data_IF_510125184362
#
_entry.id   IF_510125184362
#
_cell.length_a   1.000
_cell.length_b   1.000
_cell.length_c   1.000
_cell.angle_alpha   90.00
_cell.angle_beta   90.00
_cell.angle_gamma   90.00
#
_symmetry.space_group_name_H-M   'P 1'
#
loop_
_entity.id
_entity.type
_entity.pdbx_description
1 polymer ?
#
# COMPACT_ATOMS: atom_id res chain seq x y z
N UNK A 1 -0.95 2.98 11.77
CA UNK A 1 -1.25 2.08 10.63
C UNK A 1 -1.07 0.71 10.43
N UNK A 2 -1.33 -0.31 9.99
CA UNK A 2 -1.52 -1.64 9.56
C UNK A 2 -0.45 -1.43 8.31
N UNK A 3 0.50 -2.16 8.10
CA UNK A 3 1.16 -2.36 6.66
C UNK A 3 1.94 -3.81 6.54
N UNK A 4 1.32 -4.69 5.00
CA UNK A 4 1.73 -5.31 5.13
C UNK A 4 3.03 -5.82 3.70
N UNK A 5 4.06 -6.29 4.27
CA UNK A 5 4.89 -6.47 3.56
C UNK A 5 5.30 -8.04 2.81
N UNK A 6 5.26 -7.85 1.54
CA UNK A 6 5.95 -9.20 0.74
C UNK A 6 7.57 -8.91 1.25
N UNK A 7 7.70 -10.02 1.74
CA UNK A 7 9.70 -10.43 1.62
C UNK A 7 10.37 -10.64 0.72
N UNK A 8 9.64 -11.55 -0.65
CA UNK A 8 10.39 -11.90 -1.42
C UNK A 8 11.81 -13.49 -0.98
N UNK A 9 11.79 -13.67 -0.08
CA UNK A 9 12.87 -14.12 0.66
C UNK A 9 14.27 -13.45 1.16
N UNK A 10 13.87 -11.91 1.88
CA UNK A 10 14.40 -11.01 2.62
C UNK A 10 14.89 -11.90 3.84
N UNK A 11 15.80 -12.03 4.29
CA UNK A 11 15.55 -12.58 5.44
C UNK A 11 15.23 -12.11 6.82
N UNK A 12 14.29 -12.69 7.01
CA UNK A 12 13.69 -12.70 8.75
C UNK A 12 14.91 -12.25 9.65
N UNK A 13 15.42 -11.25 10.50
CA UNK A 13 16.23 -10.75 11.36
C UNK A 13 15.14 -11.21 12.50
N UNK A 14 15.55 -12.01 13.31
CA UNK A 14 15.00 -12.30 14.51
C UNK A 14 15.63 -11.19 15.94
N UNK A 15 16.36 -10.59 15.48
CA UNK A 15 17.17 -9.37 16.43
C UNK A 15 16.41 -8.07 16.23
N UNK A 16 15.65 -7.46 15.23
CA UNK A 16 15.21 -6.34 14.71
C UNK A 16 13.92 -6.66 13.76
N UNK A 17 13.14 -7.61 14.12
CA UNK A 17 11.46 -7.77 13.20
C UNK A 17 11.10 -6.53 11.99
N UNK A 18 11.63 -5.40 12.91
CA UNK A 18 11.13 -3.89 11.53
C UNK A 18 12.08 -3.76 10.79
N UNK A 19 13.36 -4.01 10.76
CA UNK A 19 14.53 -4.08 10.26
C UNK A 19 14.14 -4.18 8.67
N UNK A 20 13.41 -4.69 8.35
CA UNK A 20 12.96 -4.73 6.73
C UNK A 20 12.17 -3.79 6.41
N UNK A 21 11.16 -2.82 6.72
CA UNK A 21 10.25 -2.60 6.70
C UNK A 21 10.97 -0.48 7.18
N UNK A 22 12.33 -0.54 8.27
CA UNK A 22 12.61 0.57 8.36
C UNK A 22 13.74 0.59 7.11
N UNK A 23 14.11 -0.42 6.34
CA UNK A 23 14.87 -0.55 5.12
C UNK A 23 14.44 0.68 3.50
N UNK A 24 13.21 0.34 3.73
CA UNK A 24 12.52 0.92 2.64
C UNK A 24 12.49 2.34 2.14
N UNK A 25 12.61 3.73 3.68
CA UNK A 25 12.06 4.78 3.83
C UNK A 25 12.86 5.25 4.99
N UNK A 26 14.47 4.91 4.92
CA UNK A 26 15.41 5.21 6.19
C UNK A 26 15.28 6.71 6.85
N UNK A 27 15.35 7.46 6.20
CA UNK A 27 15.39 9.10 6.61
C UNK A 27 13.99 9.45 7.32
N UNK A 28 12.54 8.96 7.08
CA UNK A 28 11.34 9.07 7.53
C UNK A 28 11.24 8.38 9.22
N UNK A 29 12.20 7.48 9.64
CA UNK A 29 12.45 6.66 10.51
C UNK A 29 13.61 7.22 11.52
N UNK A 30 14.27 7.70 11.13
CA UNK A 30 15.55 9.13 11.71
C UNK A 30 14.36 9.60 12.11
N UNK A 31 13.65 10.72 11.07
CA UNK A 31 13.32 12.07 11.39
C UNK A 31 12.35 11.35 12.41
N UNK A 32 12.05 10.23 13.02
CA UNK A 32 10.67 9.74 13.93
C UNK A 32 9.50 10.11 13.73
N UNK A 33 8.98 10.64 12.30
CA UNK A 33 7.89 10.55 11.74
C UNK A 33 7.29 8.92 11.48
N UNK A 34 7.65 7.92 10.95
CA UNK A 34 7.19 6.42 11.59
C UNK A 34 8.51 6.26 12.91
N UNK A 35 7.04 5.61 13.58
CA UNK A 35 7.57 5.05 14.92
C UNK A 35 7.18 3.92 15.78
N UNK A 36 7.35 3.19 16.81
CA UNK A 36 6.54 2.58 17.39
C UNK A 36 6.39 1.04 16.57
N UNK A 37 7.09 0.89 15.30
CA UNK A 37 6.76 -0.54 14.55
C UNK A 37 7.00 -1.54 15.07
N UNK A 38 5.77 -2.53 15.28
CA UNK A 38 5.77 -4.00 15.87
C UNK A 38 5.40 -4.77 14.69
N UNK A 39 5.63 -5.83 14.52
CA UNK A 39 5.77 -7.04 13.70
C UNK A 39 4.24 -8.02 14.67
N UNK A 40 3.09 -8.02 13.91
CA UNK A 40 1.75 -8.29 14.52
C UNK A 40 1.73 -9.94 13.79
N UNK A 41 2.03 -10.43 12.49
CA UNK A 41 1.92 -11.68 12.22
C UNK A 41 2.72 -11.71 10.77
N UNK A 42 3.18 -13.00 11.46
CA UNK A 42 3.70 -13.77 9.85
C UNK A 42 3.17 -14.96 9.14
N UNK A 43 2.64 -14.57 7.90
CA UNK A 43 2.28 -15.69 7.07
C UNK A 43 2.95 -15.45 6.00
N UNK A 44 3.74 -16.97 5.70
CA UNK A 44 4.02 -17.21 4.13
C UNK A 44 4.22 -16.27 3.19
N UNK A 45 5.36 -15.50 3.43
CA UNK A 45 6.33 -14.71 2.85
C UNK A 45 5.79 -13.12 2.80
N UNK A 46 4.32 -13.19 3.83
CA UNK A 46 3.69 -11.90 4.11
C UNK A 46 4.42 -11.71 5.67
N UNK A 47 4.93 -10.57 5.71
CA UNK A 47 4.74 -10.15 7.29
C UNK A 47 3.78 -8.93 7.31
N UNK A 48 2.92 -8.76 8.81
CA UNK A 48 2.18 -8.04 8.82
C UNK A 48 2.81 -6.96 10.24
N UNK A 49 2.87 -5.90 9.85
CA UNK A 49 3.30 -4.73 11.08
C UNK A 49 2.27 -3.54 11.41
N UNK A 50 2.31 -3.44 12.32
CA UNK A 50 1.86 -1.88 13.22
C UNK A 50 2.91 -0.83 12.70
N UNK A 51 2.47 -0.02 12.63
CA UNK A 51 3.66 1.57 12.66
C UNK A 51 3.11 2.31 13.34
N UNK A 52 3.18 2.45 13.95
CA UNK A 52 3.41 4.74 14.72
C UNK A 52 3.73 5.68 13.34
N UNK A 53 2.42 6.57 13.40
CA UNK A 53 3.10 7.45 12.75
C UNK A 53 2.93 9.15 13.65
N UNK A 54 3.80 9.66 13.76
CA UNK A 54 3.74 11.05 14.11
C UNK A 54 3.13 12.08 13.25
N UNK A 55 1.82 12.22 13.63
CA UNK A 55 1.17 13.49 12.63
C UNK A 55 1.90 14.69 12.62
N UNK A 56 2.57 15.41 13.73
CA UNK A 56 3.18 16.34 14.17
C UNK A 56 4.35 16.71 12.93
N UNK A 57 4.48 15.63 12.37
CA UNK A 57 5.96 15.69 11.37
C UNK A 57 5.33 15.39 9.69
N UNK A 58 3.84 14.96 9.58
CA UNK A 58 3.15 15.41 8.02
C UNK A 58 2.87 17.07 7.78
N UNK A 59 3.09 17.31 6.45
CA UNK A 59 3.03 18.90 6.41
C UNK A 59 1.55 18.34 6.53
N UNK A 60 0.74 19.89 7.11
CA UNK A 60 -0.36 20.31 7.08
C UNK A 60 -1.51 19.73 6.60
N UNK A 61 -1.71 20.32 5.23
CA UNK A 61 -2.82 19.37 4.36
C UNK A 61 -2.77 17.76 4.57
N UNK A 62 -1.44 17.39 4.83
CA UNK A 62 -1.71 15.63 4.84
C UNK A 62 -2.07 15.34 6.63
N UNK A 63 -2.32 16.11 6.99
CA UNK A 63 -2.40 15.65 8.70
C UNK A 63 -4.08 15.61 8.87
N UNK A 64 -4.95 15.79 8.38
CA UNK A 64 -6.50 15.97 8.36
C UNK A 64 -7.01 14.98 7.33
N UNK A 65 -5.92 14.21 6.65
CA UNK A 65 -6.97 13.34 5.63
C UNK A 65 -7.39 12.30 5.69
N UNK A 66 -8.89 11.61 5.40
CA UNK A 66 -9.88 10.65 5.80
C UNK A 66 -8.51 9.17 5.98
N UNK A 67 -9.06 8.43 6.73
CA UNK A 67 -8.53 7.59 6.58
C UNK A 67 -7.90 6.71 5.69
N UNK A 68 -8.81 6.33 4.55
CA UNK A 68 -7.97 6.01 3.21
C UNK A 68 -7.15 6.57 2.35
N UNK A 69 -7.81 7.64 2.10
CA UNK A 69 -6.38 8.95 1.40
C UNK A 69 -4.94 9.15 2.55
N UNK A 70 -5.21 8.78 3.82
CA UNK A 70 -3.68 8.99 5.16
C UNK A 70 -2.97 7.53 4.67
N UNK A 71 -4.06 6.83 4.79
CA UNK A 71 -3.01 5.28 4.05
C UNK A 71 -2.45 5.23 2.74
N UNK A 72 -3.09 5.85 1.75
CA UNK A 72 -2.29 5.24 0.70
C UNK A 72 -1.03 6.98 0.71
N UNK A 73 -1.24 7.69 1.20
CA UNK A 73 -0.02 9.08 1.36
C UNK A 73 1.40 8.39 2.43
N UNK A 74 0.92 7.38 3.96
CA UNK A 74 1.69 6.77 4.43
C UNK A 74 2.74 5.33 3.33
N UNK A 75 1.30 4.47 3.06
CA UNK A 75 2.03 3.60 2.03
C UNK A 75 2.99 3.94 0.81
N UNK A 76 2.64 5.65 0.19
CA UNK A 76 3.64 5.70 -1.11
C UNK A 76 4.89 6.50 0.39
N UNK A 77 5.08 6.70 1.60
CA UNK A 77 6.13 7.52 2.17
C UNK A 77 7.00 6.38 2.54
N UNK A 78 6.21 5.05 3.01
CA UNK A 78 6.83 3.88 3.21
C UNK A 78 7.92 3.34 2.34
N UNK A 79 6.97 3.66 0.87
CA UNK A 79 7.91 2.68 -0.06
C UNK A 79 8.77 3.30 -1.00
N UNK A 80 9.08 4.49 -0.51
CA UNK A 80 9.39 6.30 -1.20
C UNK A 80 10.91 5.57 -1.61
N UNK A 81 11.80 4.74 -1.24
CA UNK A 81 13.15 4.22 -1.69
C UNK A 81 13.31 3.40 -3.25
N UNK A 82 14.45 2.87 -3.08
CA UNK A 82 14.26 2.62 -4.84
C UNK A 82 14.12 0.75 -4.75
N UNK A 83 13.44 0.34 -3.90
CA UNK A 83 13.17 -1.38 -3.58
C UNK A 83 11.79 -1.20 -4.22
N UNK A 84 10.82 -0.92 -4.70
CA UNK A 84 9.49 -0.94 -6.13
C UNK A 84 8.07 -0.85 -4.29
N UNK A 85 7.50 -1.46 -4.99
CA UNK A 85 6.23 -1.68 -4.31
C UNK A 85 5.90 -2.88 -3.40
N UNK A 86 6.82 -3.02 -2.02
CA UNK A 86 6.02 -4.38 -1.28
C UNK A 86 5.45 -4.31 -0.19
N UNK A 87 4.89 -3.96 -0.20
CA UNK A 87 3.95 -3.04 0.92
C UNK A 87 2.55 -2.35 0.47
N UNK A 88 1.45 -3.43 1.15
CA UNK A 88 0.09 -3.36 1.23
C UNK A 88 -0.31 -2.25 2.64
N UNK A 89 -1.54 -2.24 2.45
CA UNK A 89 -2.47 -1.18 3.68
C UNK A 89 -3.66 -2.27 3.75
N UNK A 90 -4.58 -2.61 3.08
CA UNK A 90 -4.99 -3.71 3.24
C UNK A 90 -5.89 -4.10 1.25
N UNK A 91 -6.83 -3.58 1.03
CA UNK A 91 -7.91 -3.75 -0.31
C UNK A 91 -8.57 -3.02 -1.34
N UNK A 92 -9.08 -1.66 -0.83
CA UNK A 92 -9.91 -1.15 -1.97
C UNK A 92 -8.73 -0.32 -2.88
N UNK A 93 -8.77 0.03 -3.75
CA UNK A 93 -7.60 0.48 -4.86
C UNK A 93 -7.78 2.12 -4.55
N UNK A 94 -6.90 2.66 -4.08
CA UNK A 94 -6.58 4.02 -3.93
C UNK A 94 -5.53 4.61 -5.15
N UNK A 95 -5.58 5.52 -6.11
CA UNK A 95 -4.70 5.77 -6.67
C UNK A 95 -4.79 7.22 -7.18
N UNK A 96 -3.90 7.73 -8.07
CA UNK A 96 -4.29 8.84 -9.15
C UNK A 96 -5.33 8.51 -10.40
N UNK A 97 -5.89 9.26 -10.24
CA UNK A 97 -7.76 9.39 -11.25
C UNK A 97 -6.92 8.67 -12.24
N UNK A 98 -7.75 7.24 -12.62
CA UNK A 98 -7.07 6.59 -14.13
C UNK A 98 -8.33 5.89 -14.59
N UNK A 99 -8.93 6.50 -15.81
CA UNK A 99 -10.30 6.39 -16.36
C UNK A 99 -10.29 4.87 -16.89
N UNK A 100 -8.96 4.32 -17.20
CA UNK A 100 -8.75 3.17 -17.67
C UNK A 100 -8.48 1.97 -16.39
N UNK A 101 -8.37 2.72 -15.53
CA UNK A 101 -7.93 1.62 -14.60
C UNK A 101 -8.86 0.33 -14.27
N UNK A 102 -10.55 0.59 -14.40
CA UNK A 102 -10.79 -0.62 -14.10
C UNK A 102 -10.70 -1.71 -15.37
N UNK A 103 -10.43 -1.12 -16.49
CA UNK A 103 -10.49 -2.23 -17.83
C UNK A 103 -8.88 -2.93 -17.59
N UNK A 104 -7.79 -2.01 -17.44
CA UNK A 104 -6.30 -2.54 -17.20
C UNK A 104 -6.51 -3.80 -16.18
N UNK A 105 -7.46 -3.59 -15.02
CA UNK A 105 -7.63 -4.61 -14.03
C UNK A 105 -7.92 -5.86 -14.59
N UNK A 106 -8.64 -5.96 -15.14
CA UNK A 106 -9.66 -7.04 -15.53
C UNK A 106 -8.77 -7.75 -16.90
N UNK A 107 -7.60 -7.19 -17.31
CA UNK A 107 -6.89 -7.57 -18.29
C UNK A 107 -5.51 -8.14 -17.36
N UNK A 108 -5.32 -8.38 -16.54
CA UNK A 108 -4.20 -8.92 -15.52
C UNK A 108 -4.22 -10.53 -15.33
N UNK A 109 -3.44 -11.28 -15.77
CA UNK A 109 -3.11 -12.82 -16.08
C UNK A 109 -3.18 -13.25 -14.57
N UNK A 110 -3.23 -12.63 -13.62
CA UNK A 110 -2.85 -12.75 -12.23
C UNK A 110 -4.11 -13.17 -12.32
N UNK A 111 -5.55 -12.83 -12.53
CA UNK A 111 -7.17 -13.27 -12.33
C UNK A 111 -7.66 -14.61 -12.73
N UNK A 112 -6.78 -15.06 -13.62
CA UNK A 112 -7.10 -16.59 -14.30
C UNK A 112 -7.50 -17.62 -13.07
N UNK A 113 -6.85 -16.97 -12.34
CA UNK A 113 -7.40 -17.89 -10.17
C UNK A 113 -8.21 -16.85 -9.90
N UNK A 114 -7.81 -15.46 -9.48
CA UNK A 114 -9.02 -14.75 -8.49
C UNK A 114 -10.21 -13.73 -10.06
N UNK A 115 -10.59 -14.08 -10.55
CA UNK A 115 -11.61 -12.80 -11.68
C UNK A 115 -11.97 -11.80 -11.03
N UNK A 116 -11.51 -10.67 -11.49
CA UNK A 116 -12.29 -9.40 -11.34
C UNK A 116 -13.92 -9.57 -11.19
N UNK A 117 -14.98 -9.48 -10.22
CA UNK A 117 -16.29 -9.80 -10.77
C UNK A 117 -17.33 -8.39 -10.91
N UNK A 118 -16.39 -7.46 -10.46
CA UNK A 118 -16.89 -5.80 -10.41
C UNK A 118 -16.03 -4.78 -9.94
N UNK A 119 -15.37 -4.02 -10.81
CA UNK A 119 -14.48 -2.66 -10.68
C UNK A 119 -15.19 -1.50 -10.76
N UNK A 120 -15.46 -0.63 -9.69
CA UNK A 120 -16.23 0.41 -10.05
C UNK A 120 -15.29 1.97 -9.03
N UNK A 121 -15.61 2.96 -9.68
CA UNK A 121 -15.20 4.58 -9.34
C UNK A 121 -15.84 4.81 -8.50
N UNK A 122 -15.62 5.13 -7.06
CA UNK A 122 -16.51 5.00 -6.27
C UNK A 122 -16.73 7.22 -5.54
N UNK A 123 -15.45 7.22 -5.56
CA UNK A 123 -15.29 8.92 -5.31
C UNK A 123 -13.96 9.09 -5.86
N UNK A 124 -13.34 10.80 -5.51
CA UNK A 124 -12.38 11.22 -5.49
C UNK A 124 -12.28 12.06 -4.55
N UNK A 125 -10.92 12.10 -3.80
CA UNK A 125 -10.57 13.48 -3.03
C UNK A 125 -10.51 14.77 -3.89
N UNK A 126 -11.22 15.81 -3.23
CA UNK A 126 -11.43 17.14 -3.89
C UNK A 126 -10.16 18.14 -3.93
N UNK A 127 -9.16 18.25 -3.12
CA UNK A 127 -7.85 18.59 -3.33
C UNK A 127 -6.72 17.61 -4.01
N UNK A 128 -5.57 17.99 -4.83
CA UNK A 128 -4.66 17.22 -5.09
C UNK A 128 -3.63 16.88 -3.78
N UNK A 129 -3.67 15.56 -3.89
CA UNK A 129 -2.59 14.91 -2.63
C UNK A 129 -0.79 15.18 -3.77
N UNK A 130 -0.09 15.51 -3.07
CA UNK A 130 1.40 15.83 -3.88
C UNK A 130 0.85 16.19 -5.17
N UNK A 131 0.33 16.85 -5.92
CA UNK A 131 -0.17 17.34 -7.01
C UNK A 131 -0.78 16.40 -8.00
N UNK A 132 -1.16 15.39 -7.55
CA UNK A 132 -2.39 14.25 -7.54
C UNK A 132 -3.79 14.53 -7.68
N UNK A 133 -4.58 14.27 -8.37
CA UNK A 133 -6.24 13.79 -8.32
C UNK A 133 -6.21 12.82 -8.27
N UNK A 134 -6.27 12.35 -6.60
CA UNK A 134 -6.50 10.70 -6.35
C UNK A 134 -8.08 10.07 -5.91
N UNK A 135 -7.98 9.12 -7.04
CA UNK A 135 -9.39 8.22 -7.03
C UNK A 135 -9.57 6.94 -5.97
N UNK A 136 -10.83 6.57 -5.29
CA UNK A 136 -10.77 5.52 -4.84
C UNK A 136 -11.59 4.50 -5.68
N UNK A 137 -11.40 3.05 -5.66
CA UNK A 137 -12.72 2.69 -6.79
C UNK A 137 -12.49 0.99 -5.80
N UNK A 138 -13.59 0.68 -6.10
CA UNK A 138 -13.74 -0.87 -5.29
C UNK A 138 -13.64 -1.93 -6.18
N UNK A 139 -13.00 -2.90 -6.24
CA UNK A 139 -12.86 -4.15 -7.53
C UNK A 139 -13.59 -5.35 -6.38
N UNK A 140 -14.22 -5.81 -6.62
CA UNK A 140 -15.15 -7.59 -6.37
C UNK A 140 -14.33 -8.19 -6.91
N UNK A 141 -13.88 -9.65 -6.19
CA UNK A 141 -13.46 -10.67 -7.00
C UNK A 141 -14.45 -12.00 -6.53
N UNK A 142 -14.39 -12.67 -7.53
CA UNK A 142 -15.25 -13.97 -7.88
C UNK A 142 -14.84 -15.17 -6.39
N UNK A 143 -13.81 -14.82 -6.04
CA UNK A 143 -13.14 -15.87 -4.80
C UNK A 143 -13.05 -14.99 -3.62
N UNK A 144 -12.63 -15.34 -2.47
CA UNK A 144 -11.53 -14.10 -1.56
C UNK A 144 -9.70 -14.32 -2.27
N UNK A 145 -9.33 -13.45 -1.88
CA UNK A 145 -7.59 -13.58 -2.68
C UNK A 145 -7.34 -13.00 -1.19
N UNK A 146 -6.18 -14.36 -0.59
CA UNK A 146 -5.16 -14.43 -0.08
C UNK A 146 -4.33 -13.25 0.24
N UNK A 147 -3.87 -12.42 1.36
CA UNK A 147 -3.02 -11.49 1.75
C UNK A 147 -2.03 -11.03 0.81
N UNK A 148 -1.22 -13.04 0.41
CA UNK A 148 0.39 -12.77 -0.23
C UNK A 148 -0.17 -12.65 -1.42
N UNK A 149 -1.43 -13.03 -2.49
CA UNK A 149 -1.54 -12.93 -3.19
C UNK A 149 -2.21 -11.59 -3.87
N UNK A 150 -2.86 -10.95 -3.00
CA UNK A 150 -3.08 -9.45 -2.57
C UNK A 150 -1.99 -8.38 -3.03
N UNK A 151 -0.71 -9.03 -2.20
CA UNK A 151 0.63 -7.79 -2.73
C UNK A 151 0.94 -8.24 -3.48
N UNK A 152 1.23 -9.18 -4.23
CA UNK A 152 1.75 -9.61 -5.59
C UNK A 152 0.87 -8.55 -6.85
N UNK A 153 -0.24 -9.02 -6.68
CA UNK A 153 -1.08 -7.84 -7.58
C UNK A 153 -0.96 -6.38 -7.88
N UNK A 154 -0.64 -6.01 -6.24
CA UNK A 154 -0.01 -4.68 -6.82
C UNK A 154 1.13 -4.24 -6.70
N UNK A 155 1.81 -5.26 -6.85
CA UNK A 155 3.39 -5.19 -7.26
C UNK A 155 3.71 -5.06 -9.08
N UNK A 156 2.33 -6.20 -9.34
CA UNK A 156 2.10 -6.07 -10.93
C UNK A 156 1.83 -5.09 -11.54
N UNK A 157 0.20 -4.49 -10.87
CA UNK A 157 0.11 -3.33 -10.69
C UNK A 157 1.09 -2.01 -10.95
N UNK A 158 1.77 -1.79 -10.25
CA UNK A 158 3.12 -0.82 -10.19
C UNK A 158 4.09 -1.02 -10.93
N UNK A 159 4.28 -2.27 -11.57
CA UNK A 159 5.27 -2.48 -12.32
C UNK A 159 6.87 -1.79 -11.87
N UNK A 160 7.08 -2.01 -10.75
CA UNK A 160 8.38 -1.52 -10.34
C UNK A 160 8.18 0.14 -9.96
N UNK A 161 7.24 0.69 -10.47
CA UNK A 161 7.53 2.24 -9.48
C UNK A 161 7.50 2.52 -8.32
N UNK A 162 9.12 3.21 -8.01
CA UNK A 162 9.37 3.60 -6.75
C UNK A 162 8.68 4.67 -6.13
N UNK A 163 7.15 4.54 -6.19
CA UNK A 163 6.38 5.56 -5.83
C UNK A 163 5.05 4.87 -5.37
N UNK A 164 4.42 3.65 -5.72
CA UNK A 164 3.63 2.43 -5.40
C UNK A 164 1.92 3.88 -5.74
N UNK A 165 1.68 3.87 -7.31
CA UNK A 165 0.29 4.55 -7.65
C UNK A 165 -0.36 4.12 -7.03
N UNK A 166 -0.49 2.83 -7.32
CA UNK A 166 -1.36 1.77 -6.64
C UNK A 166 -1.40 1.36 -5.52
N UNK A 167 -1.98 1.71 -4.52
CA UNK A 167 -2.00 1.10 -2.95
C UNK A 167 -3.40 0.36 -2.69
N UNK A 168 -3.37 -0.75 -2.18
CA UNK A 168 -5.06 -1.13 -1.56
C UNK A 168 -5.40 -0.77 0.04
N UNK A 169 -6.20 -0.55 0.37
CA UNK A 169 -7.04 0.00 1.68
C UNK A 169 -8.04 -0.80 1.92
N UNK A 170 -8.49 -1.71 2.68
CA UNK A 170 -9.98 -1.90 3.26
C UNK A 170 -9.91 -1.42 4.37
N UNK A 171 -10.60 -2.28 5.50
CA UNK A 171 -11.13 -2.07 6.33
C UNK A 171 -11.50 -3.58 7.75
#
# INVERSE_FOLDING_TARGET
>A
INVQLDTKGVPYNQSDPCEPLKKLSPSYWQENRFQQCKLVQDSSGVLLYHVGIDNAQLQPGLQNLKSNYYSWVINRQLNSGSAGCPTLTTATFILPKDEEFCDRVKTLVFLDKYPVKSCEFISQYTEPIHKESIGTYEVSFGKPIPSVEAVKLVEQLNNGDARCRYNMAFY
#
